data_IF_595869314404
#
_entry.id   IF_595869314404
#
_cell.length_a   1.000
_cell.length_b   1.000
_cell.length_c   1.000
_cell.angle_alpha   90.00
_cell.angle_beta   90.00
_cell.angle_gamma   90.00
#
_symmetry.space_group_name_H-M   'P 1'
#
loop_
_entity.id
_entity.type
_entity.pdbx_description
1 polymer ?
#
# COMPACT_ATOMS: atom_id res chain seq x y z
N UNK A 1 18.51 20.73 -16.29
CA UNK A 1 16.65 19.76 -16.02
C UNK A 1 17.05 19.02 -14.52
N UNK A 2 16.15 19.59 -13.61
CA UNK A 2 15.81 18.62 -12.57
C UNK A 2 15.93 17.15 -12.33
N UNK A 3 16.33 16.46 -11.90
CA UNK A 3 16.63 15.27 -11.82
C UNK A 3 14.86 14.39 -11.44
N UNK A 4 14.66 13.25 -11.84
CA UNK A 4 12.64 12.70 -11.62
C UNK A 4 13.35 11.73 -11.30
N UNK A 5 12.11 11.77 -10.10
CA UNK A 5 12.36 10.17 -9.16
C UNK A 5 10.87 9.54 -9.84
N UNK A 6 10.77 8.39 -9.65
CA UNK A 6 9.36 7.91 -9.69
C UNK A 6 9.12 6.91 -8.16
N UNK A 7 8.00 7.92 -7.70
CA UNK A 7 7.71 7.88 -6.68
C UNK A 7 6.04 7.24 -6.10
N UNK A 8 6.06 6.80 -4.91
CA UNK A 8 4.56 6.43 -4.32
C UNK A 8 4.51 6.35 -2.92
N UNK A 9 3.46 6.90 -2.39
CA UNK A 9 3.15 6.59 -0.53
C UNK A 9 2.70 5.46 0.01
N UNK A 10 3.49 4.16 0.64
CA UNK A 10 2.55 3.18 1.10
C UNK A 10 2.87 3.15 2.52
N UNK A 11 1.84 2.02 2.96
CA UNK A 11 2.12 1.60 4.50
C UNK A 11 2.92 0.16 4.28
N UNK A 12 4.17 -0.12 4.92
CA UNK A 12 5.52 -0.96 4.81
C UNK A 12 3.97 -2.06 5.99
N UNK A 13 4.37 -3.41 5.40
CA UNK A 13 4.08 -4.40 6.05
C UNK A 13 5.06 -4.94 7.36
N UNK A 14 4.84 -5.33 8.95
CA UNK A 14 5.37 -5.59 9.29
C UNK A 14 6.27 -7.27 9.05
N UNK A 15 7.45 -7.89 9.22
CA UNK A 15 7.88 -9.10 8.92
C UNK A 15 6.67 -10.44 9.07
N UNK A 16 5.94 -10.52 9.72
CA UNK A 16 4.81 -11.46 10.75
C UNK A 16 3.90 -11.09 9.37
N UNK A 17 2.98 -10.02 9.38
CA UNK A 17 2.49 -10.34 8.37
C UNK A 17 2.88 -10.34 6.59
N UNK A 18 3.78 -9.93 6.69
CA UNK A 18 4.34 -10.53 5.46
C UNK A 18 4.69 -11.87 4.89
N UNK A 19 4.95 -12.94 6.07
CA UNK A 19 5.26 -14.08 6.34
C UNK A 19 3.57 -14.69 6.04
N UNK A 20 2.79 -13.90 6.26
CA UNK A 20 1.11 -14.68 5.46
C UNK A 20 0.98 -14.14 3.91
N UNK A 21 1.55 -12.61 3.70
CA UNK A 21 1.41 -12.65 2.56
C UNK A 21 2.37 -13.71 1.03
N UNK A 22 3.47 -14.25 1.72
CA UNK A 22 4.45 -15.08 1.11
C UNK A 22 3.11 -16.13 1.10
N UNK A 23 2.34 -16.99 2.11
CA UNK A 23 1.82 -18.29 2.19
C UNK A 23 0.37 -17.85 1.32
N UNK A 24 -0.05 -16.46 0.98
CA UNK A 24 -1.26 -15.69 0.41
C UNK A 24 -0.33 -16.44 -1.50
N UNK A 25 0.62 -16.49 -1.68
CA UNK A 25 1.47 -15.87 -3.14
C UNK A 25 1.40 -17.34 -3.26
N UNK A 26 2.26 -18.61 -2.40
CA UNK A 26 2.49 -19.88 -2.47
C UNK A 26 1.06 -20.36 -2.82
N UNK A 27 0.02 -20.27 -2.44
CA UNK A 27 -1.58 -20.94 -2.39
C UNK A 27 -2.04 -20.42 -3.67
N UNK A 28 -1.69 -19.28 -4.37
CA UNK A 28 -2.43 -18.66 -5.18
C UNK A 28 -1.31 -19.14 -7.02
N UNK A 29 0.22 -19.71 -6.24
CA UNK A 29 0.68 -20.27 -7.53
C UNK A 29 0.22 -21.05 -7.99
N UNK A 30 -0.53 -22.45 -6.80
CA UNK A 30 -0.65 -23.84 -7.36
C UNK A 30 -2.13 -23.42 -7.86
N UNK A 31 -2.60 -22.68 -7.73
CA UNK A 31 -4.60 -22.37 -8.00
C UNK A 31 -4.52 -21.54 -9.15
N UNK A 32 -3.88 -20.65 -9.61
CA UNK A 32 -3.71 -19.66 -10.53
C UNK A 32 -2.68 -19.94 -11.92
N UNK A 33 -3.49 -20.29 -13.60
CA UNK A 33 -3.13 -21.13 -14.38
C UNK A 33 -2.32 -19.87 -14.87
N UNK A 34 -1.33 -19.83 -15.77
CA UNK A 34 -0.56 -19.00 -16.83
C UNK A 34 0.41 -18.15 -15.91
N UNK A 35 1.03 -17.46 -17.32
CA UNK A 35 2.70 -16.49 -16.49
C UNK A 35 2.08 -15.57 -15.83
N UNK A 36 2.35 -15.49 -14.39
CA UNK A 36 1.97 -14.39 -13.22
C UNK A 36 3.53 -14.40 -12.80
N UNK A 37 3.58 -12.71 -12.87
CA UNK A 37 4.88 -12.27 -12.71
C UNK A 37 4.53 -11.53 -10.88
N UNK A 38 5.34 -12.78 -9.68
CA UNK A 38 4.83 -12.25 -8.63
C UNK A 38 5.78 -11.51 -8.15
N UNK A 39 5.04 -10.55 -6.88
CA UNK A 39 5.54 -9.58 -6.28
C UNK A 39 6.88 -10.27 -5.35
N UNK A 40 8.70 -9.51 -5.16
CA UNK A 40 9.13 -10.16 -4.45
C UNK A 40 8.58 -9.87 -2.53
N UNK A 41 9.01 -10.85 -1.63
CA UNK A 41 7.90 -10.29 -0.48
C UNK A 41 8.87 -8.92 -0.34
N UNK A 42 9.97 -8.82 -0.20
CA UNK A 42 10.80 -7.30 0.12
C UNK A 42 9.73 -5.81 -0.95
N UNK A 43 9.20 -6.56 -1.53
CA UNK A 43 8.43 -4.91 -2.75
C UNK A 43 6.46 -5.42 -2.03
N UNK A 44 6.40 -6.11 -0.74
CA UNK A 44 5.12 -6.01 -0.17
C UNK A 44 4.74 -5.07 0.30
N UNK A 45 3.77 -4.07 -0.11
CA UNK A 45 3.23 -3.00 0.74
C UNK A 45 1.82 -2.45 0.52
N UNK A 46 1.14 -1.56 0.94
CA UNK A 46 -0.07 -1.57 0.59
C UNK A 46 -0.42 -0.06 0.36
N UNK A 47 0.18 0.44 -1.04
CA UNK A 47 0.31 1.65 -1.71
C UNK A 47 -1.01 2.19 -1.19
N UNK A 48 -0.87 3.34 -1.31
CA UNK A 48 -1.97 4.91 -0.55
C UNK A 48 -2.01 5.74 -1.69
N UNK A 49 -0.83 5.79 -2.39
CA UNK A 49 -0.53 7.00 -3.40
C UNK A 49 0.67 6.70 -4.57
N UNK A 50 -0.33 6.85 -5.90
CA UNK A 50 1.09 6.72 -7.34
C UNK A 50 1.15 8.16 -7.15
N UNK A 51 2.56 8.00 -7.41
CA UNK A 51 2.95 9.70 -7.80
C UNK A 51 3.98 10.44 -8.84
N UNK A 52 4.03 8.56 -9.23
CA UNK A 52 4.64 8.54 -11.27
C UNK A 52 5.80 9.54 -11.04
N UNK A 53 6.67 9.57 -11.93
CA UNK A 53 7.87 10.74 -11.95
C UNK A 53 7.42 12.01 -11.49
N UNK A 54 8.11 12.30 -10.36
CA UNK A 54 8.04 13.30 -9.97
C UNK A 54 9.50 14.38 -9.93
N UNK A 55 10.00 15.99 -9.90
CA UNK A 55 10.89 16.61 -9.73
C UNK A 55 11.60 15.91 -8.13
N UNK A 56 12.88 15.88 -8.43
CA UNK A 56 14.06 15.58 -6.87
C UNK A 56 13.36 17.11 -6.29
N UNK A 57 13.47 17.93 -6.77
CA UNK A 57 13.17 19.37 -5.85
C UNK A 57 11.89 19.54 -5.09
N UNK A 58 11.18 18.86 -5.28
CA UNK A 58 9.60 18.70 -4.83
C UNK A 58 9.58 17.30 -3.79
N UNK A 59 10.47 16.98 -3.51
CA UNK A 59 10.41 15.68 -2.62
C UNK A 59 10.29 16.71 -0.91
N UNK A 60 11.12 17.19 -0.81
CA UNK A 60 10.77 17.94 0.93
C UNK A 60 9.73 18.39 0.47
N UNK A 61 9.54 19.13 -0.08
CA UNK A 61 7.99 20.20 -0.14
C UNK A 61 6.27 18.97 -0.12
N UNK A 62 6.76 17.99 -0.89
CA UNK A 62 5.89 17.01 -0.64
C UNK A 62 5.91 16.09 0.64
N UNK A 63 7.38 15.82 1.54
CA UNK A 63 7.23 15.31 3.00
C UNK A 63 6.83 16.44 3.87
N UNK A 64 6.79 17.29 3.75
CA UNK A 64 6.36 18.53 4.67
C UNK A 64 5.09 18.55 4.49
N UNK A 65 4.42 18.50 3.52
CA UNK A 65 3.00 18.42 3.40
C UNK A 65 2.18 17.60 3.40
N UNK A 66 2.45 16.54 3.45
CA UNK A 66 2.22 14.65 3.70
C UNK A 66 2.44 14.89 5.06
N UNK A 67 3.40 15.09 5.74
CA UNK A 67 3.71 14.85 7.21
C UNK A 67 2.33 15.80 7.54
N UNK A 68 2.27 17.14 7.61
CA UNK A 68 1.54 18.25 8.13
C UNK A 68 0.19 17.81 8.46
N UNK A 69 -0.34 16.33 7.32
CA UNK A 69 -1.83 16.09 6.54
C UNK A 69 -1.68 14.83 7.67
N UNK A 70 -0.75 14.41 7.85
CA UNK A 70 -0.73 13.07 8.93
C UNK A 70 -0.80 13.52 10.41
N UNK A 71 0.17 14.07 10.88
CA UNK A 71 0.18 14.46 11.90
C UNK A 71 -0.62 14.67 12.82
N UNK A 72 -2.15 14.98 12.54
CA UNK A 72 -2.91 14.93 13.65
C UNK A 72 -3.72 13.67 13.23
N UNK A 73 -3.55 12.85 12.51
CA UNK A 73 -4.38 11.48 12.78
C UNK A 73 -3.93 10.53 13.54
N UNK A 74 -4.17 9.80 14.44
CA UNK A 74 -4.07 8.88 15.19
C UNK A 74 -3.75 7.18 14.59
N UNK A 75 -2.53 6.82 14.55
CA UNK A 75 -2.21 5.51 14.67
C UNK A 75 -3.51 4.20 14.34
N UNK A 76 -3.37 3.58 13.79
CA UNK A 76 -4.86 2.54 13.62
C UNK A 76 -4.08 0.95 13.35
N UNK A 77 -5.35 0.29 13.56
CA UNK A 77 -4.82 -1.13 12.86
C UNK A 77 -5.44 -1.97 11.80
N UNK A 78 -4.64 -2.34 11.23
CA UNK A 78 -5.05 -2.94 9.91
C UNK A 78 -5.06 -4.65 9.99
N UNK A 79 -5.75 -5.24 9.64
CA UNK A 79 -5.40 -6.71 9.41
C UNK A 79 -6.00 -6.92 7.91
N UNK A 80 -5.25 -8.22 6.95
CA UNK A 80 -5.31 -8.82 5.85
C UNK A 80 -5.67 -9.81 5.53
N UNK A 81 -7.21 -9.91 4.83
CA UNK A 81 -7.32 -11.65 4.16
C UNK A 81 -8.64 -11.12 2.80
N UNK A 82 -8.94 -12.36 2.38
CA UNK A 82 -9.63 -12.34 1.28
C UNK A 82 -8.82 -12.02 0.11
N UNK A 83 -9.00 -13.03 -1.20
CA UNK A 83 -8.16 -13.00 -2.25
C UNK A 83 -9.00 -11.83 -3.30
N UNK A 84 -8.61 -11.35 -4.13
CA UNK A 84 -9.52 -10.64 -5.32
C UNK A 84 -8.30 -10.60 -6.14
N UNK A 85 -9.28 -10.01 -7.40
CA UNK A 85 -8.43 -9.88 -8.43
C UNK A 85 -8.97 -8.22 -9.27
N UNK A 86 -8.23 -7.57 -10.28
CA UNK A 86 -8.34 -6.47 -11.03
C UNK A 86 -8.13 -7.13 -12.44
N UNK A 87 -9.25 -6.15 -13.20
CA UNK A 87 -10.12 -5.93 -13.09
C UNK A 87 -11.55 -6.70 -12.45
N UNK A 88 -11.08 -7.97 -12.34
CA UNK A 88 -12.68 -9.17 -12.30
C UNK A 88 -11.41 -10.56 -12.22
N UNK A 89 -12.16 -11.60 -11.40
CA UNK A 89 -11.42 -13.12 -11.29
C UNK A 89 -11.99 -13.26 -12.81
N UNK A 90 -12.98 -13.25 -13.40
CA UNK A 90 -13.31 -13.44 -15.05
C UNK A 90 -12.12 -13.03 -16.21
N UNK A 91 -11.17 -11.70 -15.75
CA UNK A 91 -10.48 -11.36 -16.35
C UNK A 91 -9.09 -10.93 -15.75
N UNK A 92 -8.58 -11.68 -15.09
CA UNK A 92 -7.50 -10.98 -13.92
C UNK A 92 -6.30 -10.56 -14.60
N UNK A 93 -6.39 -9.68 -14.54
CA UNK A 93 -4.48 -8.81 -14.83
C UNK A 93 -3.80 -8.61 -13.76
N UNK A 94 -4.28 -8.27 -12.35
CA UNK A 94 -3.74 -8.40 -10.76
C UNK A 94 -4.45 -9.20 -9.87
N UNK A 95 -3.28 -9.75 -9.14
CA UNK A 95 -4.02 -10.57 -8.30
C UNK A 95 -3.74 -10.13 -6.86
N UNK A 96 -4.26 -10.04 -5.83
CA UNK A 96 -4.16 -9.15 -4.63
C UNK A 96 -4.60 -9.58 -3.25
N UNK A 97 -4.20 -9.65 -2.27
CA UNK A 97 -5.08 -9.77 -0.93
C UNK A 97 -5.68 -8.61 -0.42
N UNK A 98 -6.66 -8.64 0.37
CA UNK A 98 -7.71 -7.64 0.69
C UNK A 98 -7.26 -7.43 2.02
N UNK A 99 -7.82 -6.34 2.59
CA UNK A 99 -7.92 -5.59 3.86
C UNK A 99 -9.12 -5.27 4.76
N UNK A 100 -8.88 -7.02 5.59
CA UNK A 100 -10.35 -7.28 6.75
C UNK A 100 -10.73 -5.79 7.60
N UNK A 101 -9.78 -5.57 8.00
CA UNK A 101 -9.93 -4.34 8.78
C UNK A 101 -8.69 -3.14 8.81
N UNK A 102 -9.32 -1.90 9.23
CA UNK A 102 -8.41 -0.58 8.55
C UNK A 102 -8.83 -0.16 7.27
N UNK A 103 -9.73 -0.62 6.75
CA UNK A 103 -9.60 -0.11 4.88
C UNK A 103 -10.06 1.40 4.73
N UNK A 104 -11.67 1.70 5.63
CA UNK A 104 -11.95 3.06 6.13
C UNK A 104 -10.76 3.83 6.36
N UNK A 105 -9.89 3.59 7.01
CA UNK A 105 -8.80 4.30 7.86
C UNK A 105 -7.86 4.60 6.90
N UNK A 106 -7.50 3.94 5.68
CA UNK A 106 -6.33 3.70 4.82
C UNK A 106 -6.92 4.78 3.78
N UNK A 107 -8.16 4.52 3.27
CA UNK A 107 -8.99 5.38 2.60
C UNK A 107 -8.59 6.57 2.61
N UNK A 108 -9.18 6.95 3.84
CA UNK A 108 -8.81 8.65 4.69
C UNK A 108 -7.42 8.64 4.32
N UNK A 109 -6.31 8.21 4.72
CA UNK A 109 -4.65 8.43 4.67
C UNK A 109 -4.54 8.14 2.90
N UNK A 110 -5.38 7.53 2.07
CA UNK A 110 -5.44 7.86 0.71
C UNK A 110 -5.45 9.37 0.44
N UNK A 111 -7.15 9.93 0.69
CA UNK A 111 -7.44 10.63 0.25
C UNK A 111 -6.71 11.87 1.02
N UNK A 112 -6.17 12.25 2.24
CA UNK A 112 -5.25 13.41 2.60
C UNK A 112 -4.09 13.14 1.80
N UNK A 113 -3.41 12.11 1.16
CA UNK A 113 -2.36 11.77 0.76
C UNK A 113 -2.20 12.14 -0.74
N UNK A 114 -3.35 12.03 -1.52
CA UNK A 114 -3.85 12.60 -3.05
C UNK A 114 -4.02 14.07 -3.24
N UNK A 115 -4.27 14.31 -1.91
CA UNK A 115 -4.42 16.27 -1.49
C UNK A 115 -3.07 17.09 -1.52
N UNK A 116 -2.22 16.31 -0.96
CA UNK A 116 -0.80 16.42 -0.55
C UNK A 116 0.15 16.51 -1.67
N UNK A 117 0.07 15.48 -2.50
CA UNK A 117 0.82 15.05 -3.54
C UNK A 117 0.73 16.09 -4.71
N UNK A 118 -0.18 17.22 -4.49
CA UNK A 118 -0.53 18.11 -5.59
C UNK A 118 0.84 19.11 -5.53
N UNK A 119 1.16 19.09 -4.64
CA UNK A 119 2.71 19.91 -4.72
C UNK A 119 3.52 19.47 -5.42
N UNK A 120 3.93 18.44 -5.48
CA UNK A 120 4.83 18.05 -6.42
C UNK A 120 4.44 17.23 -7.88
N UNK A 121 2.86 17.80 -8.25
CA UNK A 121 2.61 17.77 -9.70
C UNK A 121 1.95 16.53 -9.82
N UNK A 122 1.81 15.70 -8.71
CA UNK A 122 1.00 13.92 -9.11
C UNK A 122 -0.36 14.67 -9.37
N UNK A 123 -1.19 13.50 -10.15
CA UNK A 123 -2.11 13.56 -11.36
C UNK A 123 -3.25 13.45 -10.01
N UNK A 124 -4.32 14.08 -9.66
CA UNK A 124 -5.24 13.30 -8.60
C UNK A 124 -5.67 12.22 -9.21
N UNK A 125 -6.26 10.97 -8.58
CA UNK A 125 -6.65 9.88 -8.36
C UNK A 125 -8.23 10.08 -8.59
N UNK A 126 -8.80 9.76 -9.43
CA UNK A 126 -9.97 9.60 -9.83
C UNK A 126 -11.18 8.51 -9.55
N UNK A 127 -10.40 7.20 -9.34
CA UNK A 127 -11.01 5.82 -9.10
C UNK A 127 -11.20 6.09 -7.66
N UNK A 128 -11.99 5.65 -6.94
CA UNK A 128 -12.03 5.23 -5.68
C UNK A 128 -11.12 4.19 -4.97
N UNK A 129 -10.82 5.01 -4.35
CA UNK A 129 -9.79 3.70 -3.53
C UNK A 129 -10.04 2.80 -2.79
N UNK A 130 -9.05 1.45 -3.63
CA UNK A 130 -9.00 -0.01 -2.90
C UNK A 130 -8.34 -0.49 -2.06
N UNK A 131 -8.42 -0.78 -0.80
CA UNK A 131 -6.64 -1.27 -0.41
C UNK A 131 -6.51 -2.37 -0.46
N UNK A 132 -5.97 -2.47 -1.02
CA UNK A 132 -5.28 -4.23 -1.58
C UNK A 132 -3.72 -4.25 -1.46
N UNK A 133 -3.49 -5.62 -1.19
CA UNK A 133 -2.10 -6.16 -1.00
C UNK A 133 -1.71 -6.97 -2.34
N UNK A 134 -0.65 -5.78 -3.60
CA UNK A 134 -0.75 -6.93 -4.91
C UNK A 134 0.14 -8.00 -4.65
N UNK A 135 -0.26 -9.14 -5.03
CA UNK A 135 0.47 -9.90 -5.03
C UNK A 135 0.88 -10.54 -6.23
N UNK A 136 0.38 -10.51 -7.55
CA UNK A 136 0.85 -10.92 -8.42
C UNK A 136 0.99 -9.97 -9.53
N UNK A 137 1.25 -9.86 -11.04
CA UNK A 137 0.77 -9.63 -12.20
C UNK A 137 0.06 -10.91 -13.50
N UNK A 138 -0.56 -11.19 -13.95
CA UNK A 138 -0.75 -12.17 -15.33
C UNK A 138 0.19 -11.12 -16.39
N UNK A 139 1.11 -11.88 -16.98
CA UNK A 139 1.25 -11.22 -18.43
C UNK A 139 -0.21 -11.08 -19.38
N UNK A 140 -1.03 -11.86 -19.23
CA UNK A 140 -2.40 -12.26 -20.35
C UNK A 140 -3.22 -12.29 -19.25
N UNK A 141 -4.58 -11.66 -19.81
CA UNK A 141 -5.60 -12.01 -18.67
C UNK A 141 -5.94 -12.90 -18.58
N UNK A 142 -6.04 -13.59 -17.20
CA UNK A 142 -7.31 -15.10 -17.40
C UNK A 142 -8.27 -15.12 -16.57
N UNK A 143 -8.85 -16.00 -16.99
CA UNK A 143 -10.25 -16.45 -14.99
C UNK A 143 -9.34 -17.28 -14.32
N UNK A 144 -9.16 -16.95 -12.84
CA UNK A 144 -9.05 -17.12 -11.95
C UNK A 144 -10.51 -17.62 -11.18
N UNK A 145 -10.21 -18.73 -10.37
CA UNK A 145 -11.24 -19.22 -9.10
C UNK A 145 -10.79 -18.97 -7.96
N UNK A 146 -10.17 -17.83 -7.49
CA UNK A 146 -9.79 -17.37 -6.17
C UNK A 146 -10.54 -17.32 -4.95
N UNK A 147 -12.30 -17.65 -5.63
CA UNK A 147 -13.22 -17.26 -4.64
C UNK A 147 -13.01 -18.74 -3.83
N UNK A 148 -12.71 -20.20 -4.56
CA UNK A 148 -12.68 -21.41 -3.96
C UNK A 148 -11.46 -21.49 -3.09
N UNK A 149 -10.39 -20.08 -3.07
CA UNK A 149 -8.91 -20.37 -1.92
C UNK A 149 -9.75 -19.67 -0.67
N UNK A 150 -9.13 -19.96 0.17
CA UNK A 150 -9.17 -19.89 1.71
C UNK A 150 -7.78 -19.09 2.06
N UNK A 151 -7.75 -17.74 1.78
CA UNK A 151 -6.66 -16.91 1.90
C UNK A 151 -6.57 -16.67 3.61
N UNK A 152 -4.91 -17.01 3.66
CA UNK A 152 -4.34 -16.91 5.03
C UNK A 152 -5.02 -15.30 5.59
N UNK A 153 -5.44 -15.58 6.89
CA UNK A 153 -5.57 -14.05 7.67
C UNK A 153 -4.46 -13.56 7.95
N UNK A 154 -3.83 -12.48 8.03
CA UNK A 154 -2.80 -11.79 9.06
C UNK A 154 -3.40 -11.61 10.32
N UNK A 155 -2.15 -11.26 11.36
CA UNK A 155 -2.35 -10.91 12.46
C UNK A 155 -3.15 -9.08 12.59
N UNK A 156 -3.49 -8.65 13.22
CA UNK A 156 -4.43 -7.09 13.23
C UNK A 156 -2.59 -6.49 13.70
N UNK A 157 -2.03 -5.17 12.88
CA UNK A 157 -1.00 -4.98 13.18
C UNK A 157 -1.15 -3.04 13.07
N UNK A 158 -0.72 -2.14 13.97
CA UNK A 158 -0.82 -1.00 13.81
C UNK A 158 -0.02 -0.22 12.63
N UNK A 159 -0.97 0.40 11.93
CA UNK A 159 -0.48 1.39 11.28
C UNK A 159 -0.10 2.94 11.76
N UNK A 160 1.42 2.67 12.16
CA UNK A 160 1.78 4.27 12.88
C UNK A 160 3.01 5.17 11.66
N UNK A 161 2.82 4.78 10.64
CA UNK A 161 3.64 5.54 9.49
C UNK A 161 3.15 5.22 8.84
N UNK A 162 3.29 6.31 7.36
CA UNK A 162 3.45 6.01 5.84
C UNK A 162 4.89 6.18 5.61
N UNK A 163 5.35 5.96 4.29
CA UNK A 163 6.51 5.72 3.78
C UNK A 163 6.17 6.01 2.43
N UNK A 164 7.44 7.54 2.04
CA UNK A 164 7.46 8.16 0.62
C UNK A 164 8.81 6.62 0.08
N UNK A 165 8.53 5.85 -1.46
CA UNK A 165 9.23 5.04 -1.64
C UNK A 165 9.39 5.87 -2.76
N UNK A 166 10.96 5.36 -3.51
CA UNK A 166 11.51 5.81 -5.21
C UNK A 166 11.64 4.24 -5.47
N UNK A 167 10.74 4.06 -6.84
CA UNK A 167 11.02 2.62 -7.51
C UNK A 167 12.03 2.87 -8.56
N UNK A 168 12.89 2.46 -8.03
CA UNK A 168 13.86 1.96 -8.88
C UNK A 168 13.73 0.44 -10.11
N UNK A 169 13.94 0.77 -11.16
CA UNK A 169 13.92 -0.19 -12.61
C UNK A 169 15.16 -0.87 -12.30
N UNK A 170 14.59 -2.35 -11.95
CA UNK A 170 16.21 -2.74 -12.48
C UNK A 170 15.86 -4.23 -13.40
N UNK A 171 16.93 -4.38 -14.30
CA UNK A 171 16.55 -6.21 -14.30
C UNK A 171 15.83 -7.21 -14.03
N UNK A 172 15.70 -7.44 -12.52
CA UNK A 172 15.26 -8.27 -11.94
C UNK A 172 13.84 -7.89 -11.61
N UNK A 173 13.80 -6.71 -11.28
CA UNK A 173 12.29 -5.80 -11.46
C UNK A 173 12.48 -4.72 -10.21
N UNK A 174 11.47 -4.03 -10.25
CA UNK A 174 11.58 -2.98 -9.05
C UNK A 174 12.36 -3.08 -8.13
N UNK A 175 13.03 -2.53 -7.91
CA UNK A 175 13.19 -2.08 -6.12
C UNK A 175 12.77 -0.97 -5.63
N UNK A 176 12.08 -0.61 -4.47
CA UNK A 176 11.56 -0.12 -3.37
C UNK A 176 12.36 0.71 -2.54
N UNK A 177 13.34 1.94 -2.84
CA UNK A 177 14.23 2.28 -1.74
C UNK A 177 13.23 3.63 -0.64
N UNK A 178 13.27 3.69 0.42
CA UNK A 178 12.47 4.49 1.17
C UNK A 178 13.44 6.24 1.11
N UNK A 179 12.50 7.13 0.76
CA UNK A 179 13.04 8.54 0.34
C UNK A 179 12.52 8.87 2.11
N UNK A 180 11.39 8.73 2.87
CA UNK A 180 11.12 9.50 3.90
C UNK A 180 10.03 8.47 4.28
N UNK A 181 10.07 8.59 6.12
CA UNK A 181 9.01 8.32 7.32
C UNK A 181 8.10 9.03 7.37
N UNK A 182 7.27 9.12 7.75
CA UNK A 182 6.11 9.93 8.12
C UNK A 182 5.11 9.17 8.79
N UNK A 183 5.75 10.11 10.01
CA UNK A 183 4.72 9.19 11.55
C UNK A 183 3.43 10.13 10.87
N UNK A 184 2.46 9.26 11.99
CA UNK A 184 1.02 9.35 11.95
C UNK A 184 1.03 9.91 13.49
N UNK A 185 0.45 10.62 13.92
CA UNK A 185 0.14 11.23 15.13
C UNK A 185 1.18 12.09 16.11
N UNK A 186 2.06 12.43 14.84
CA UNK A 186 2.91 13.58 15.67
C UNK A 186 2.77 14.86 15.81
N UNK A 187 1.80 15.25 15.86
CA UNK A 187 0.73 16.36 16.11
C UNK A 187 -0.24 16.03 17.55
N UNK A 188 -0.27 14.60 17.94
CA UNK A 188 -1.31 14.56 18.97
C UNK A 188 -0.80 14.42 20.34
N UNK A 189 -0.60 15.16 21.49
CA UNK A 189 -0.30 15.58 22.51
C UNK A 189 -0.56 14.23 23.42
N UNK A 190 0.20 13.67 24.14
CA UNK A 190 0.84 12.34 24.64
C UNK A 190 -0.47 11.85 25.65
N UNK A 191 -0.94 13.03 26.67
CA UNK A 191 -1.70 12.77 27.25
C UNK A 191 -3.33 13.37 26.85
N UNK A 192 -3.52 13.11 25.66
CA UNK A 192 -4.90 13.17 25.09
C UNK A 192 -5.24 11.65 24.71
N UNK A 193 -4.17 10.69 24.56
CA UNK A 193 -4.48 9.09 24.37
C UNK A 193 -4.64 8.25 25.66
N UNK A 194 -5.10 9.09 26.68
CA UNK A 194 -4.96 8.17 28.18
C UNK A 194 -6.71 7.81 28.08
N UNK A 195 -7.49 8.37 27.41
CA UNK A 195 -9.10 8.69 27.79
C UNK A 195 -9.83 7.34 26.56
N UNK A 196 -9.30 6.15 26.60
CA UNK A 196 -10.64 5.06 26.48
C UNK A 196 -11.32 4.81 27.23
N UNK A 197 -12.39 4.90 27.50
CA UNK A 197 -13.25 4.38 29.11
C UNK A 197 -13.65 2.90 28.42
N UNK A 198 -13.21 1.95 29.71
CA UNK A 198 -13.67 0.97 29.55
C UNK A 198 -15.04 0.69 29.74
N UNK A 199 -15.84 0.20 29.37
CA UNK A 199 -17.23 -0.36 29.38
C UNK A 199 -17.91 -1.16 28.66
#
# INVERSE_FOLDING_TARGET
MSDRVRAFLAVALPDEVRSCAVAAVEQLRRAVPGDVRWVPAENHHLTLKFLGEIAEDRVDALVARAGAKLAPLAPFEVALAGFGAFPSAREARVLWLGVARGSAALAKLARKLDSAARVAGAERERRPFSAHLTLGRLREPARVEIEKLAPPTSVPWTVAEVVLYESRLAPDGARHVPLAHLPLGAGLDPSENEFAPES
#
